data_IF_322168632918
#
_entry.id   IF_322168632918
#
_cell.length_a   1.000
_cell.length_b   1.000
_cell.length_c   1.000
_cell.angle_alpha   90.00
_cell.angle_beta   90.00
_cell.angle_gamma   90.00
#
_symmetry.space_group_name_H-M   'P 1'
#
loop_
_entity.id
_entity.type
_entity.pdbx_description
1 polymer ?
#
# COMPACT_ATOMS: atom_id res chain seq x y z
N UNK A 1 -4.85 6.23 -7.75
CA UNK A 1 -6.38 5.65 -8.19
C UNK A 1 -5.99 3.55 -7.91
N UNK A 2 -7.01 3.58 -7.15
CA UNK A 2 -7.61 2.07 -7.02
C UNK A 2 -7.67 1.29 -8.37
N UNK A 3 -6.84 0.09 -8.59
CA UNK A 3 -7.53 -0.60 -9.60
C UNK A 3 -8.89 -1.18 -9.29
N UNK A 4 -9.82 -0.63 -9.67
CA UNK A 4 -11.52 -1.34 -9.24
C UNK A 4 -11.46 -2.95 -10.24
N UNK A 5 -10.53 -3.32 -10.69
CA UNK A 5 -10.47 -5.17 -11.14
C UNK A 5 -9.27 -5.68 -10.49
N UNK A 6 -8.84 -5.01 -9.47
CA UNK A 6 -7.34 -5.67 -8.67
C UNK A 6 -7.82 -6.91 -8.02
N UNK A 7 -7.56 -8.34 -7.93
CA UNK A 7 -7.39 -9.04 -7.67
C UNK A 7 -6.75 -9.50 -6.46
N UNK A 8 -6.31 -9.42 -5.22
CA UNK A 8 -5.61 -9.73 -4.70
C UNK A 8 -5.37 -11.14 -4.00
N UNK A 9 -4.08 -11.72 -4.15
CA UNK A 9 -3.82 -13.10 -3.77
C UNK A 9 -3.14 -13.51 -2.81
N UNK A 10 -4.18 -14.93 -2.24
CA UNK A 10 -3.86 -15.27 -0.93
C UNK A 10 -2.46 -15.07 -0.51
N UNK A 11 -2.22 -14.31 0.69
CA UNK A 11 -0.53 -13.71 1.05
C UNK A 11 -0.20 -13.31 0.53
N UNK A 12 -0.17 -12.36 -0.40
CA UNK A 12 -0.27 -11.26 -1.16
C UNK A 12 0.09 -10.03 -0.37
N UNK A 13 0.39 -9.78 0.52
CA UNK A 13 -0.24 -8.88 1.34
C UNK A 13 1.26 -8.90 2.85
N UNK A 14 2.20 -7.43 2.62
CA UNK A 14 3.19 -7.49 3.49
C UNK A 14 3.09 -6.09 4.14
N UNK A 15 2.81 -5.71 5.75
CA UNK A 15 3.28 -4.58 6.27
C UNK A 15 4.40 -4.30 6.72
N UNK A 16 4.65 -2.93 6.21
CA UNK A 16 6.34 -2.19 6.97
C UNK A 16 5.98 -1.61 8.04
N UNK A 17 7.18 -1.27 8.94
CA UNK A 17 6.97 -0.10 9.89
C UNK A 17 7.73 0.91 8.96
N UNK A 18 7.74 1.96 8.95
CA UNK A 18 8.01 3.22 8.70
C UNK A 18 8.96 3.83 9.09
N UNK A 19 10.53 3.39 9.15
CA UNK A 19 11.32 3.77 9.62
C UNK A 19 11.84 5.13 9.19
N UNK A 20 11.76 6.11 8.08
CA UNK A 20 11.99 7.23 7.32
C UNK A 20 11.12 8.02 8.86
N UNK A 21 11.80 9.24 9.36
CA UNK A 21 11.37 9.91 10.20
C UNK A 21 10.42 11.25 9.43
N UNK A 22 11.20 11.84 9.13
CA UNK A 22 10.69 12.88 7.98
C UNK A 22 9.35 12.89 6.90
N UNK A 23 9.32 11.28 6.83
CA UNK A 23 8.00 10.54 5.82
C UNK A 23 6.77 10.61 7.01
N UNK A 24 7.38 9.59 8.21
CA UNK A 24 6.45 9.39 9.23
C UNK A 24 5.69 11.08 9.52
N UNK A 25 6.35 11.56 9.85
CA UNK A 25 6.07 13.33 10.65
C UNK A 25 5.22 13.56 9.43
N UNK A 26 5.39 13.77 8.12
CA UNK A 26 4.15 13.87 6.88
C UNK A 26 2.79 13.40 6.64
N UNK A 27 2.91 11.66 6.92
CA UNK A 27 1.67 11.60 7.13
C UNK A 27 1.18 11.44 8.39
N UNK A 28 1.73 12.15 9.80
CA UNK A 28 0.98 12.26 10.89
C UNK A 28 0.29 13.58 10.58
N UNK A 29 0.91 14.57 9.96
CA UNK A 29 -0.17 15.85 9.39
C UNK A 29 -1.01 15.51 8.40
N UNK A 30 -1.35 14.50 8.14
CA UNK A 30 -2.57 13.89 7.08
C UNK A 30 -3.39 13.34 8.53
N UNK A 31 -2.85 12.47 9.38
CA UNK A 31 -3.69 11.54 10.32
C UNK A 31 -2.48 11.36 11.17
N UNK A 32 -2.94 12.00 12.76
CA UNK A 32 -1.89 11.65 13.81
C UNK A 32 -2.12 9.83 14.18
N UNK A 33 -0.84 9.14 14.64
CA UNK A 33 -1.16 7.64 14.82
C UNK A 33 0.71 7.10 14.32
N UNK A 34 -0.33 6.00 14.47
CA UNK A 34 0.65 4.98 13.59
C UNK A 34 0.61 4.67 12.09
N UNK A 35 1.97 4.67 11.48
CA UNK A 35 1.49 3.98 10.36
C UNK A 35 2.09 3.07 9.54
N UNK A 36 1.49 2.65 8.05
CA UNK A 36 2.14 1.49 8.15
C UNK A 36 2.34 1.38 5.96
N UNK A 37 3.57 0.76 5.93
CA UNK A 37 3.90 0.77 4.67
C UNK A 37 3.02 -0.79 4.02
N UNK A 38 2.18 -0.73 3.05
CA UNK A 38 1.62 -2.03 2.79
C UNK A 38 1.75 -2.26 1.17
N UNK A 39 1.85 -3.30 1.20
CA UNK A 39 2.33 -4.15 -0.44
C UNK A 39 1.63 -4.77 -0.61
N UNK A 40 0.87 -4.68 -1.79
CA UNK A 40 -0.35 -6.00 -1.59
C UNK A 40 -0.05 -6.51 -3.39
N UNK A 41 0.33 -7.70 -3.34
CA UNK A 41 0.41 -7.96 -4.78
C UNK A 41 -0.81 -8.67 -5.13
N UNK A 42 -1.19 -8.87 -6.73
CA UNK A 42 -2.46 -9.65 -7.03
C UNK A 42 -2.33 -9.04 -8.84
N UNK A 43 -3.71 -9.68 -9.36
CA UNK A 43 -3.99 -9.35 -11.04
C UNK A 43 -4.41 -8.34 -11.26
N UNK A 44 -4.36 -7.45 -12.12
CA UNK A 44 -5.05 -6.99 -12.40
C UNK A 44 -6.16 -7.32 -13.52
N UNK A 45 -7.24 -6.90 -14.36
CA UNK A 45 -8.65 -7.18 -15.13
C UNK A 45 -7.71 -8.07 -16.20
N UNK A 46 -6.61 -7.35 -16.95
CA UNK A 46 -6.06 -8.03 -17.76
C UNK A 46 -5.14 -9.28 -17.69
N UNK A 47 -5.04 -9.81 -16.35
CA UNK A 47 -4.63 -11.40 -15.37
C UNK A 47 -3.24 -10.86 -15.63
N UNK A 48 -2.42 -9.63 -15.83
CA UNK A 48 -1.35 -8.90 -15.51
C UNK A 48 -1.08 -9.38 -13.91
N UNK A 49 0.39 -9.29 -13.28
CA UNK A 49 0.91 -9.36 -12.02
C UNK A 49 1.09 -7.91 -11.96
N UNK A 50 0.16 -7.57 -10.87
CA UNK A 50 0.66 -6.18 -10.07
C UNK A 50 0.34 -5.82 -8.09
N UNK A 51 1.41 -4.71 -8.38
CA UNK A 51 1.57 -5.17 -6.85
C UNK A 51 1.36 -3.09 -6.42
N UNK A 52 0.20 -3.38 -5.62
CA UNK A 52 -0.13 -2.17 -5.29
C UNK A 52 0.56 -1.04 -3.80
N UNK A 53 1.18 -0.34 -3.82
CA UNK A 53 1.82 0.03 -2.41
C UNK A 53 1.19 1.45 -2.09
N UNK A 54 1.25 1.73 -0.69
CA UNK A 54 0.52 2.50 -0.31
C UNK A 54 0.77 2.88 1.50
N UNK A 55 0.75 4.11 1.73
CA UNK A 55 0.73 3.66 3.21
C UNK A 55 -0.68 4.16 4.09
N UNK A 56 -0.65 3.01 4.96
CA UNK A 56 -2.20 3.07 5.75
C UNK A 56 -1.98 3.65 7.16
N UNK A 57 -3.06 4.21 7.45
CA UNK A 57 -3.15 4.86 9.07
C UNK A 57 -3.66 3.63 9.93
N UNK A 58 -3.68 3.93 11.65
CA UNK A 58 -4.18 3.19 12.07
C UNK A 58 -5.69 3.27 11.78
N UNK A 59 -6.48 4.27 11.60
CA UNK A 59 -7.98 4.48 11.14
C UNK A 59 -8.56 3.66 10.22
N UNK A 60 -7.05 3.41 9.10
CA UNK A 60 -7.23 2.73 7.67
C UNK A 60 -7.41 3.45 6.55
N UNK A 61 -7.18 4.85 6.97
CA UNK A 61 -6.70 6.06 5.79
C UNK A 61 -5.57 5.72 5.04
N UNK A 62 -5.89 5.33 3.73
CA UNK A 62 -4.97 5.12 2.94
C UNK A 62 -4.19 6.63 1.84
N UNK A 63 -3.06 6.65 1.85
CA UNK A 63 -2.42 7.68 1.32
C UNK A 63 -1.32 7.06 0.21
N UNK A 64 -1.16 7.90 -0.91
CA UNK A 64 0.15 8.06 -1.61
C UNK A 64 -0.03 6.45 -2.46
N UNK A 65 -0.81 6.01 -2.59
CA UNK A 65 -1.31 4.35 -3.85
C UNK A 65 -0.58 4.63 -5.03
N UNK A 66 0.56 3.63 -5.15
CA UNK A 66 1.43 3.13 -6.08
C UNK A 66 1.01 2.05 -7.23
N UNK A 67 0.60 1.75 -7.90
CA UNK A 67 0.32 0.53 -8.67
C UNK A 67 2.05 0.04 -9.62
N UNK A 68 2.50 -0.75 -9.09
CA UNK A 68 3.61 -1.55 -9.57
C UNK A 68 3.72 -2.66 -10.49
N UNK A 69 4.09 -2.85 -12.03
CA UNK A 69 4.08 -3.69 -12.58
C UNK A 69 4.84 -4.71 -11.89
N UNK A 70 4.57 -6.12 -11.70
CA UNK A 70 5.18 -7.57 -11.61
C UNK A 70 4.82 -7.82 -10.14
N UNK A 71 4.97 -8.35 -9.00
CA UNK A 71 4.84 -8.97 -7.38
C UNK A 71 5.97 -7.77 -7.18
N UNK A 72 5.88 -7.56 -6.01
CA UNK A 72 7.11 -6.98 -4.77
C UNK A 72 6.80 -6.80 -3.32
N UNK A 73 5.90 -7.83 -2.75
CA UNK A 73 5.78 -7.51 -1.30
C UNK A 73 6.38 -8.54 -0.40
#
# INVERSE_FOLDING_TARGET
VYPKEFEAVKNGTTKNTIKNKELLDKLREIESGKWTKVYKDGYNSSGNKISIHYFQSQSGKVFNVKVKPGWSN
#
